data_IF_158278201458
#
_entry.id   IF_158278201458
#
_cell.length_a   1.000
_cell.length_b   1.000
_cell.length_c   1.000
_cell.angle_alpha   90.00
_cell.angle_beta   90.00
_cell.angle_gamma   90.00
#
_symmetry.space_group_name_H-M   'P 1'
#
loop_
_entity.id
_entity.type
_entity.pdbx_description
1 polymer ?
#
# COMPACT_ATOMS: atom_id res chain seq x y z
N UNK A 1 35.33 -1.46 31.24
CA UNK A 1 34.07 -0.56 30.70
C UNK A 1 32.90 -1.00 30.49
N UNK A 2 31.49 -0.32 31.35
CA UNK A 2 30.25 -1.23 31.62
C UNK A 2 30.11 -1.16 29.95
N UNK A 3 29.80 -2.64 29.33
CA UNK A 3 29.10 -2.40 27.96
C UNK A 3 27.69 -2.13 28.13
N UNK A 4 27.08 -1.54 27.32
CA UNK A 4 26.03 -0.90 27.56
C UNK A 4 24.77 -1.51 27.05
N UNK A 5 24.50 -2.86 27.02
CA UNK A 5 23.90 -4.10 26.85
C UNK A 5 22.39 -3.32 25.72
N UNK A 6 21.91 -2.62 26.26
CA UNK A 6 20.95 -2.29 25.39
C UNK A 6 21.60 -1.44 24.23
N UNK A 7 22.70 -1.25 23.96
CA UNK A 7 23.20 -0.08 22.61
C UNK A 7 24.21 -1.76 22.21
N UNK A 8 24.00 -2.74 22.74
CA UNK A 8 24.58 -4.23 21.53
C UNK A 8 24.22 -4.27 20.06
N UNK A 9 24.34 -4.94 19.35
CA UNK A 9 23.60 -5.13 18.16
C UNK A 9 23.68 -6.83 18.82
N UNK A 10 23.94 -7.34 19.44
CA UNK A 10 23.61 -9.17 19.73
C UNK A 10 22.36 -9.33 20.70
N UNK A 11 22.08 -8.33 21.27
CA UNK A 11 20.68 -8.07 21.83
C UNK A 11 19.51 -8.59 20.98
N UNK A 12 19.48 -8.58 19.47
CA UNK A 12 18.72 -9.09 18.71
C UNK A 12 18.28 -10.60 19.07
N UNK A 13 19.04 -11.11 19.65
CA UNK A 13 18.78 -12.36 19.86
C UNK A 13 18.42 -12.69 21.20
N UNK A 14 18.02 -11.92 22.56
CA UNK A 14 17.73 -12.30 23.32
C UNK A 14 15.38 -11.48 22.87
N UNK A 15 14.91 -11.38 21.09
CA UNK A 15 14.12 -11.40 21.05
C UNK A 15 13.44 -12.89 20.85
N UNK A 16 12.63 -13.27 20.58
CA UNK A 16 11.91 -14.78 20.20
C UNK A 16 12.00 -14.68 18.51
N UNK A 17 12.47 -15.73 18.05
CA UNK A 17 12.63 -15.85 16.63
C UNK A 17 10.99 -15.28 15.83
N UNK A 18 9.52 -15.30 16.37
CA UNK A 18 8.75 -14.72 15.69
C UNK A 18 8.71 -12.96 15.71
N UNK A 19 9.54 -12.45 16.97
CA UNK A 19 10.07 -10.98 17.12
C UNK A 19 10.89 -10.55 16.08
N UNK A 20 11.89 -11.33 16.46
CA UNK A 20 12.85 -10.89 15.57
C UNK A 20 12.70 -10.87 13.80
N UNK A 21 11.89 -12.18 13.40
CA UNK A 21 10.47 -11.79 12.07
C UNK A 21 10.07 -10.96 11.56
N UNK A 22 9.03 -10.77 12.84
CA UNK A 22 8.73 -9.29 12.56
C UNK A 22 9.04 -7.91 12.66
N UNK A 23 10.01 -7.73 13.17
CA UNK A 23 11.05 -6.52 12.98
C UNK A 23 12.00 -6.35 11.95
N UNK A 24 12.71 -7.22 11.56
CA UNK A 24 13.39 -7.79 10.51
C UNK A 24 12.66 -7.56 8.85
N UNK A 25 11.77 -7.98 9.29
CA UNK A 25 10.44 -7.68 7.73
C UNK A 25 10.05 -6.17 7.89
N UNK A 26 9.52 -5.63 8.91
CA UNK A 26 9.33 -4.48 9.06
C UNK A 26 10.64 -3.37 8.33
N UNK A 27 11.50 -3.92 9.33
CA UNK A 27 13.01 -2.53 8.39
C UNK A 27 12.95 -2.66 6.81
N UNK A 28 12.86 -3.89 6.50
CA UNK A 28 12.96 -4.62 4.76
C UNK A 28 11.73 -3.74 3.96
N UNK A 29 10.06 -3.77 4.73
CA UNK A 29 9.32 -3.10 4.53
C UNK A 29 9.65 -1.75 4.49
N UNK A 30 9.80 -0.84 5.15
CA UNK A 30 9.64 0.28 5.10
C UNK A 30 11.22 1.41 4.53
N UNK A 31 12.08 0.52 4.73
CA UNK A 31 13.74 1.12 3.72
C UNK A 31 14.33 0.83 2.68
N UNK A 32 14.44 1.27 1.84
CA UNK A 32 15.93 1.33 0.64
C UNK A 32 16.86 1.76 1.00
N UNK A 33 17.97 0.94 0.42
CA UNK A 33 19.21 1.75 -0.01
C UNK A 33 19.14 3.00 -0.39
N UNK A 34 20.33 4.20 -0.31
CA UNK A 34 20.05 5.84 -0.67
C UNK A 34 21.73 6.12 -0.99
N UNK A 35 21.93 7.18 -1.55
CA UNK A 35 23.30 7.64 -1.77
C UNK A 35 23.92 8.30 -0.20
N UNK A 36 22.65 9.22 0.40
CA UNK A 36 22.62 10.01 0.93
C UNK A 36 22.26 9.32 2.53
N UNK A 37 23.28 10.09 3.74
CA UNK A 37 22.71 9.41 4.89
C UNK A 37 21.49 9.77 5.66
N UNK A 38 20.77 8.80 6.14
CA UNK A 38 19.25 9.41 6.16
C UNK A 38 19.21 10.21 7.95
N UNK A 39 18.74 10.76 8.03
CA UNK A 39 18.68 12.11 9.11
C UNK A 39 17.90 11.87 10.73
N UNK A 40 17.23 10.53 10.82
CA UNK A 40 16.91 9.76 11.85
C UNK A 40 17.99 8.62 12.03
N UNK A 41 18.56 8.54 13.08
CA UNK A 41 19.27 7.29 13.38
C UNK A 41 19.21 6.31 14.44
N UNK A 42 19.21 4.92 14.90
CA UNK A 42 18.89 3.75 14.99
C UNK A 42 18.17 4.35 16.24
N UNK A 43 18.06 4.85 17.12
CA UNK A 43 17.66 5.19 18.49
C UNK A 43 16.34 6.09 18.08
N UNK A 44 16.05 7.08 17.19
CA UNK A 44 14.32 7.60 16.66
C UNK A 44 13.82 6.72 15.43
N UNK A 45 14.59 5.76 14.95
CA UNK A 45 14.08 4.90 14.11
C UNK A 45 13.53 3.38 14.68
N UNK A 46 13.68 3.52 15.94
CA UNK A 46 13.35 2.45 16.97
C UNK A 46 11.71 2.71 17.30
N UNK A 47 12.03 3.80 17.96
CA UNK A 47 10.56 4.08 18.05
C UNK A 47 9.67 4.66 17.35
N UNK A 48 9.78 4.21 15.71
CA UNK A 48 9.02 4.54 14.72
C UNK A 48 7.76 3.24 14.66
N UNK A 49 8.96 1.84 14.93
CA UNK A 49 8.96 0.81 14.51
C UNK A 49 7.64 0.61 16.10
N UNK A 50 8.21 0.58 17.50
CA UNK A 50 6.85 0.50 18.60
C UNK A 50 6.07 1.33 18.29
N UNK A 51 5.79 2.44 17.54
CA UNK A 51 4.62 3.14 17.11
C UNK A 51 3.71 1.94 16.32
N UNK A 52 3.93 1.12 15.57
CA UNK A 52 3.13 0.56 14.95
C UNK A 52 1.93 -0.52 15.37
N UNK A 53 1.01 -0.70 14.92
CA UNK A 53 0.44 -1.47 15.75
C UNK A 53 1.24 -3.01 15.57
N UNK A 54 1.69 -3.28 15.01
CA UNK A 54 2.36 -4.45 15.59
C UNK A 54 3.58 -4.22 16.25
N UNK A 55 3.89 -3.23 15.99
CA UNK A 55 5.20 -2.69 17.15
C UNK A 55 5.47 -3.25 19.06
N UNK A 56 6.03 -3.91 18.92
CA UNK A 56 6.70 -3.58 20.76
C UNK A 56 7.58 -3.22 20.77
N UNK A 57 8.27 -3.33 22.23
CA UNK A 57 9.52 -2.30 23.05
C UNK A 57 10.45 -2.91 22.29
N UNK A 58 11.36 -2.23 21.54
CA UNK A 58 13.00 -2.61 21.02
C UNK A 58 13.67 -1.86 21.89
N UNK A 59 15.64 -2.46 22.06
CA UNK A 59 16.49 -2.04 22.84
C UNK A 59 16.97 -1.06 21.43
N UNK A 60 17.88 -0.63 21.60
CA UNK A 60 18.64 0.75 20.72
C UNK A 60 19.54 -0.80 20.16
N UNK A 61 20.02 -1.85 20.57
CA UNK A 61 20.42 -2.73 20.30
C UNK A 61 19.86 -3.92 19.47
N UNK A 62 18.81 -4.00 19.74
CA UNK A 62 18.03 -4.94 18.94
C UNK A 62 17.38 -4.53 17.73
N UNK A 63 17.31 -3.00 17.57
CA UNK A 63 16.95 -2.42 16.11
C UNK A 63 18.68 -2.61 15.55
N UNK A 64 19.90 -2.22 16.08
CA UNK A 64 20.57 -2.50 15.13
C UNK A 64 21.15 -3.19 14.78
N UNK A 65 20.90 -4.79 15.32
CA UNK A 65 20.87 -6.05 15.04
C UNK A 65 20.23 -6.28 14.00
N UNK A 66 18.86 -5.93 13.97
CA UNK A 66 17.76 -6.03 13.42
C UNK A 66 18.35 -5.47 11.03
N UNK A 67 18.60 -4.25 11.57
CA UNK A 67 19.19 -3.58 10.71
C UNK A 67 20.31 -4.44 9.75
N UNK A 68 21.31 -4.99 10.61
CA UNK A 68 22.19 -5.54 10.29
C UNK A 68 21.61 -6.99 9.60
N UNK A 69 20.59 -7.60 10.00
CA UNK A 69 20.04 -8.76 9.11
C UNK A 69 19.13 -8.65 8.44
N UNK A 70 18.56 -7.22 8.27
CA UNK A 70 17.95 -6.48 7.11
C UNK A 70 18.56 -6.62 5.96
N UNK A 71 20.30 -6.23 6.17
CA UNK A 71 20.89 -6.03 5.43
C UNK A 71 21.49 -4.29 5.24
N UNK A 72 21.51 -3.65 5.89
CA UNK A 72 21.75 -2.57 5.78
C UNK A 72 23.00 -2.42 7.19
N UNK A 73 24.01 -1.20 6.54
CA UNK A 73 25.16 -1.31 7.32
C UNK A 73 25.12 0.03 7.49
N UNK A 74 25.75 0.22 9.00
CA UNK A 74 25.97 1.85 9.47
C UNK A 74 26.84 2.10 8.86
N UNK A 75 27.06 3.49 8.54
CA UNK A 75 27.61 4.60 8.26
C UNK A 75 28.83 4.68 9.31
N UNK A 76 28.82 4.72 10.71
CA UNK A 76 29.92 4.56 11.89
C UNK A 76 29.41 3.59 12.87
N UNK A 77 30.01 2.21 12.62
CA UNK A 77 29.69 1.19 14.02
C UNK A 77 30.24 1.91 15.20
N UNK A 78 31.15 2.48 15.96
CA UNK A 78 31.53 3.02 16.73
C UNK A 78 30.69 4.32 17.33
N UNK A 79 29.67 4.79 16.90
CA UNK A 79 28.99 5.30 16.97
C UNK A 79 27.56 4.97 18.12
N UNK A 80 27.24 5.16 19.32
CA UNK A 80 25.91 4.49 19.67
C UNK A 80 24.68 5.01 19.25
N UNK A 81 24.21 6.09 18.35
CA UNK A 81 23.03 5.87 17.62
C UNK A 81 23.82 5.59 16.24
N UNK A 82 23.09 4.58 15.37
CA UNK A 82 23.93 4.23 14.13
C UNK A 82 23.21 4.95 13.00
N UNK A 83 23.80 5.79 12.37
CA UNK A 83 23.27 6.18 11.29
C UNK A 83 23.34 5.42 9.48
N UNK A 84 22.57 5.95 8.85
CA UNK A 84 22.58 4.65 7.63
C UNK A 84 22.41 5.07 6.47
N UNK A 85 22.79 5.09 5.24
CA UNK A 85 22.56 5.25 3.91
C UNK A 85 21.18 4.82 3.55
N UNK A 86 20.30 5.16 3.96
CA UNK A 86 18.67 4.66 3.78
C UNK A 86 18.22 5.83 3.17
N UNK A 87 16.55 5.34 2.66
CA UNK A 87 15.56 6.19 3.06
C UNK A 87 13.85 5.40 3.33
N UNK A 88 13.22 5.88 3.42
CA UNK A 88 11.72 5.32 3.39
C UNK A 88 11.78 4.54 2.17
N UNK A 89 11.55 3.47 2.13
CA UNK A 89 10.97 2.95 0.61
C UNK A 89 9.54 3.77 0.34
N UNK A 90 8.22 4.07 1.56
CA UNK A 90 7.39 4.84 0.93
C UNK A 90 7.52 6.09 2.01
N UNK A 91 7.38 7.03 0.79
CA UNK A 91 7.27 8.59 1.95
C UNK A 91 5.90 9.11 1.83
N UNK A 92 5.21 9.52 3.32
CA UNK A 92 3.83 9.69 3.12
C UNK A 92 4.14 11.17 2.10
N UNK A 93 3.18 11.50 1.59
CA UNK A 93 2.13 12.61 1.01
C UNK A 93 1.87 14.00 1.96
N UNK A 94 2.17 14.65 2.23
CA UNK A 94 1.41 15.82 2.98
C UNK A 94 -0.04 15.97 3.47
N UNK A 95 -0.76 15.03 2.80
CA UNK A 95 -2.49 14.53 3.17
C UNK A 95 -2.18 13.88 4.08
N UNK A 96 -1.17 12.68 3.76
CA UNK A 96 -1.52 11.54 4.45
C UNK A 96 -0.73 11.49 6.13
N UNK A 97 0.46 12.34 5.78
CA UNK A 97 1.02 13.22 7.08
C UNK A 97 -0.14 13.89 8.21
N UNK A 98 -0.69 14.70 7.61
CA UNK A 98 -1.83 15.66 8.03
C UNK A 98 -3.25 14.45 8.50
N UNK A 99 -3.59 13.76 7.71
CA UNK A 99 -4.76 12.87 8.29
C UNK A 99 -4.07 11.75 9.73
N UNK A 100 -2.85 10.93 9.23
CA UNK A 100 -2.43 10.73 10.69
C UNK A 100 -1.70 12.00 11.64
N UNK A 101 -1.73 13.04 11.61
CA UNK A 101 -1.69 13.63 12.54
C UNK A 101 0.22 13.78 12.71
N UNK A 102 0.65 13.14 11.70
CA UNK A 102 2.45 13.03 11.50
C UNK A 102 2.94 14.57 11.18
N UNK A 103 3.50 15.14 11.86
CA UNK A 103 4.30 16.45 11.86
C UNK A 103 5.25 16.62 11.38
N UNK A 104 6.54 15.05 11.70
CA UNK A 104 7.50 14.95 11.55
C UNK A 104 7.92 14.27 9.65
N UNK A 105 8.75 14.89 8.85
CA UNK A 105 9.12 13.96 7.71
C UNK A 105 9.62 12.88 7.51
N UNK A 106 10.34 12.67 9.07
CA UNK A 106 11.18 11.58 9.05
C UNK A 106 10.31 10.07 9.88
N UNK A 107 9.24 9.95 9.94
CA UNK A 107 8.36 8.59 10.12
C UNK A 107 8.46 7.62 9.42
N UNK A 108 9.61 6.63 10.21
CA UNK A 108 9.18 5.55 8.94
C UNK A 108 7.73 4.84 9.42
N UNK A 109 7.15 3.98 8.70
CA UNK A 109 5.95 3.41 8.94
C UNK A 109 5.53 2.46 7.33
N UNK A 110 5.17 1.12 7.91
CA UNK A 110 5.48 0.16 6.82
C UNK A 110 3.91 0.52 6.10
N UNK A 111 3.88 -0.08 4.69
CA UNK A 111 2.71 0.07 3.85
C UNK A 111 1.57 -0.65 4.02
N UNK A 112 0.73 0.05 5.23
CA UNK A 112 -0.33 -1.02 5.30
C UNK A 112 -1.62 -0.21 4.90
N UNK A 113 -1.54 0.79 3.78
CA UNK A 113 -2.21 0.96 2.63
C UNK A 113 -2.33 -0.27 1.83
N UNK A 114 -1.78 -1.69 1.48
CA UNK A 114 -1.93 -2.59 0.75
C UNK A 114 -3.19 -3.64 1.72
N UNK A 115 -3.82 -3.00 2.99
CA UNK A 115 -4.77 -3.27 3.47
C UNK A 115 -6.33 -2.99 3.24
N UNK A 116 -6.13 -2.09 2.59
CA UNK A 116 -7.51 -0.93 1.91
C UNK A 116 -7.55 -1.79 -0.05
N UNK A 117 -7.12 -2.24 -0.27
CA UNK A 117 -7.24 -2.89 -1.68
C UNK A 117 -6.60 -1.73 -2.82
N UNK A 118 -6.02 -0.93 -2.39
CA UNK A 118 -5.99 0.25 -3.56
C UNK A 118 -4.48 1.05 -3.43
N UNK A 119 -3.84 1.79 -3.96
CA UNK A 119 -2.49 2.44 -3.75
C UNK A 119 -3.03 3.94 -4.02
N UNK A 120 -2.47 4.92 -3.40
CA UNK A 120 -2.31 6.40 -3.75
C UNK A 120 -0.92 6.50 -3.89
N UNK A 121 -0.85 6.87 -5.22
CA UNK A 121 0.56 7.77 -5.79
C UNK A 121 -0.04 9.05 -6.34
N UNK A 122 1.35 9.64 -6.82
CA UNK A 122 1.89 10.67 -7.58
C UNK A 122 2.02 10.14 -9.21
N UNK A 123 2.04 10.87 -9.90
CA UNK A 123 2.13 10.58 -11.21
C UNK A 123 3.41 10.73 -12.10
N UNK A 124 4.23 11.32 -11.31
CA UNK A 124 5.38 10.95 -10.93
C UNK A 124 6.37 10.06 -10.30
N UNK A 125 5.49 9.45 -9.27
CA UNK A 125 6.08 8.03 -8.86
C UNK A 125 6.24 6.82 -9.67
N UNK A 126 7.10 6.80 -11.21
CA UNK A 126 6.76 5.86 -11.84
C UNK A 126 7.36 4.26 -11.27
N UNK A 127 8.25 4.39 -11.10
CA UNK A 127 8.36 3.11 -10.27
C UNK A 127 7.69 2.55 -9.38
N UNK A 128 6.46 3.68 -8.44
CA UNK A 128 6.07 2.94 -7.56
C UNK A 128 4.83 2.13 -7.97
N UNK A 129 4.02 2.78 -9.42
CA UNK A 129 3.36 2.57 -10.10
C UNK A 129 3.56 1.22 -10.57
N UNK A 130 5.05 0.94 -11.18
CA UNK A 130 5.23 -0.99 -11.86
C UNK A 130 4.90 -1.49 -10.89
N UNK A 131 5.79 -1.27 -9.09
CA UNK A 131 6.10 -2.40 -8.27
C UNK A 131 4.42 -2.77 -7.86
N UNK A 132 3.54 -1.68 -7.74
CA UNK A 132 2.38 -1.75 -7.26
C UNK A 132 2.01 -2.78 -8.54
N UNK A 133 2.30 -2.57 -9.69
CA UNK A 133 1.16 -3.63 -10.67
C UNK A 133 1.73 -5.17 -10.96
N UNK A 134 3.55 -4.85 -10.94
CA UNK A 134 3.59 -6.33 -10.63
C UNK A 134 3.80 -6.98 -9.10
N UNK A 135 3.45 -6.44 -8.21
CA UNK A 135 2.74 -7.01 -7.20
C UNK A 135 1.18 -7.65 -7.20
N UNK A 136 0.30 -6.73 -7.91
CA UNK A 136 -1.02 -6.67 -7.73
C UNK A 136 -1.46 -8.30 -8.93
N UNK A 137 -0.19 -8.88 -9.61
CA UNK A 137 -0.24 -9.90 -10.23
C UNK A 137 0.48 -10.72 -10.25
N UNK A 138 1.59 -10.74 -9.25
CA UNK A 138 2.33 -11.76 -8.46
C UNK A 138 1.24 -12.58 -7.67
N UNK A 139 0.93 -11.21 -6.91
CA UNK A 139 -0.40 -11.85 -5.94
C UNK A 139 -1.91 -12.22 -6.19
N UNK A 140 -2.10 -11.92 -7.30
CA UNK A 140 -3.18 -12.62 -8.11
C UNK A 140 -4.70 -11.88 -7.52
N UNK A 141 -4.34 -10.08 -6.89
CA UNK A 141 -5.41 -9.36 -6.29
C UNK A 141 -5.52 -8.05 -7.33
N UNK A 142 -6.77 -7.25 -6.55
CA UNK A 142 -7.52 -6.02 -7.52
C UNK A 142 -6.22 -5.10 -7.44
N UNK A 143 -6.02 -4.59 -9.13
CA UNK A 143 -5.44 -3.39 -8.61
C UNK A 143 -6.33 -2.48 -8.61
N UNK A 144 -5.90 -1.65 -8.10
CA UNK A 144 -6.54 -0.09 -7.88
C UNK A 144 -5.47 0.93 -7.85
N UNK A 145 -5.58 1.81 -7.99
CA UNK A 145 -4.49 3.08 -8.30
C UNK A 145 -5.13 4.22 -8.02
N UNK A 146 -5.15 5.23 -7.24
CA UNK A 146 -5.33 6.28 -7.81
C UNK A 146 -4.56 7.71 -7.51
N UNK A 147 -4.03 8.01 -9.08
CA UNK A 147 -3.38 9.18 -9.43
C UNK A 147 -3.66 10.53 -8.61
N UNK A 148 -2.91 10.54 -8.04
CA UNK A 148 -3.22 12.18 -7.35
C UNK A 148 -2.64 13.10 -8.01
N UNK A 149 -3.90 14.22 -8.35
CA UNK A 149 -2.83 15.83 -8.29
C UNK A 149 -3.28 16.86 -8.03
N UNK A 150 -3.14 18.31 -8.01
CA UNK A 150 -3.11 19.06 -6.76
C UNK A 150 -4.86 19.24 -6.23
N UNK A 151 -6.00 19.26 -7.17
CA UNK A 151 -6.96 19.30 -7.09
C UNK A 151 -8.16 18.43 -8.07
N UNK A 152 -7.41 17.34 -8.52
CA UNK A 152 -8.16 16.22 -8.62
C UNK A 152 -7.70 15.06 -9.14
N UNK A 153 -7.79 13.63 -8.46
CA UNK A 153 -7.58 12.35 -8.70
C UNK A 153 -7.96 11.50 -10.34
N UNK A 154 -7.15 11.18 -10.87
CA UNK A 154 -7.44 9.97 -11.84
C UNK A 154 -7.16 8.75 -11.00
N UNK A 155 -7.76 7.97 -10.97
CA UNK A 155 -8.21 6.19 -10.37
C UNK A 155 -8.22 5.13 -11.30
N UNK A 156 -7.43 4.68 -11.16
CA UNK A 156 -7.23 3.00 -12.53
C UNK A 156 -7.42 2.50 -11.37
N UNK A 157 -8.75 1.28 -12.39
CA UNK A 157 -8.87 -0.03 -11.06
C UNK A 157 -8.92 -1.02 -12.29
N UNK A 158 -7.74 -2.13 -12.29
CA UNK A 158 -8.09 -3.06 -12.77
C UNK A 158 -8.16 -4.83 -12.57
N UNK A 159 -9.16 -5.45 -12.88
CA UNK A 159 -9.67 -6.36 -11.74
C UNK A 159 -9.58 -7.68 -12.36
N UNK A 160 -9.05 -7.72 -13.68
CA UNK A 160 -7.91 -8.97 -14.36
C UNK A 160 -7.20 -9.59 -13.72
N UNK A 161 -6.07 -9.11 -12.55
CA UNK A 161 -5.40 -9.90 -11.69
C UNK A 161 -5.91 -10.66 -10.59
N UNK A 162 -7.01 -10.12 -10.16
CA UNK A 162 -8.04 -10.98 -9.15
C UNK A 162 -8.59 -11.87 -9.59
N UNK A 163 -9.08 -12.14 -10.90
CA UNK A 163 -9.78 -12.68 -11.84
C UNK A 163 -11.34 -12.20 -11.43
N UNK A 164 -11.59 -11.08 -11.57
CA UNK A 164 -12.79 -10.31 -11.34
C UNK A 164 -13.36 -9.70 -12.47
N UNK A 165 -15.11 -9.80 -12.84
CA UNK A 165 -15.51 -9.82 -13.79
C UNK A 165 -16.69 -8.73 -13.63
N UNK A 166 -16.32 -7.14 -14.11
CA UNK A 166 -17.54 -6.03 -13.93
C UNK A 166 -18.70 -6.57 -14.36
N UNK A 167 -19.76 -6.87 -13.52
CA UNK A 167 -21.10 -6.93 -13.44
C UNK A 167 -22.03 -5.54 -13.98
N UNK A 168 -23.28 -6.17 -15.20
CA UNK A 168 -24.12 -5.38 -15.12
C UNK A 168 -24.35 -4.03 -13.94
N UNK A 169 -24.36 -4.68 -12.81
CA UNK A 169 -24.67 -4.44 -10.81
C UNK A 169 -23.62 -3.31 -10.74
N UNK A 170 -22.60 -4.10 -11.27
CA UNK A 170 -21.19 -3.56 -10.55
C UNK A 170 -20.92 -2.17 -11.46
N UNK A 171 -21.44 -2.69 -12.99
CA UNK A 171 -21.45 -1.15 -13.80
C UNK A 171 -22.59 -0.20 -13.55
N UNK A 172 -23.44 -0.28 -13.35
CA UNK A 172 -24.38 0.34 -12.79
C UNK A 172 -24.08 0.80 -11.24
N UNK A 173 -23.49 0.00 -10.50
CA UNK A 173 -23.06 1.26 -9.09
C UNK A 173 -21.89 2.44 -9.41
N UNK A 174 -21.13 1.38 -10.12
CA UNK A 174 -20.00 2.77 -10.81
C UNK A 174 -20.21 3.60 -11.21
N UNK A 175 -21.36 3.26 -12.17
CA UNK A 175 -22.00 4.69 -12.61
C UNK A 175 -22.94 5.66 -11.67
N UNK A 176 -23.25 4.93 -10.53
CA UNK A 176 -24.11 6.27 -9.84
C UNK A 176 -23.09 6.39 -8.80
N UNK A 177 -21.67 5.89 -8.81
CA UNK A 177 -20.93 6.70 -7.69
C UNK A 177 -20.29 7.80 -8.61
N UNK A 178 -20.32 8.18 -9.79
CA UNK A 178 -19.73 8.86 -10.49
C UNK A 178 -20.70 10.44 -10.92
N UNK A 179 -22.06 9.96 -11.27
CA UNK A 179 -22.29 10.80 -11.61
C UNK A 179 -23.02 11.63 -9.90
N UNK A 180 -22.94 11.16 -9.21
CA UNK A 180 -22.98 12.13 -8.12
C UNK A 180 -21.75 12.74 -7.56
N UNK A 181 -20.36 12.51 -8.18
CA UNK A 181 -19.13 13.03 -8.37
C UNK A 181 -19.08 14.19 -9.38
N UNK A 182 -19.86 14.00 -10.47
CA UNK A 182 -19.78 14.94 -11.70
C UNK A 182 -20.95 14.59 -12.32
N UNK A 183 -22.31 15.13 -12.01
CA UNK A 183 -23.30 14.80 -13.36
C UNK A 183 -23.13 15.37 -14.94
N UNK A 184 -22.15 15.90 -14.73
CA UNK A 184 -22.30 16.83 -16.09
C UNK A 184 -21.10 16.67 -16.79
N UNK A 185 -20.22 15.27 -16.50
CA UNK A 185 -19.18 15.08 -17.07
C UNK A 185 -18.80 13.47 -17.59
N UNK A 186 -18.98 12.80 -18.97
CA UNK A 186 -18.16 11.69 -19.01
C UNK A 186 -16.43 11.71 -18.96
N UNK A 187 -16.22 11.32 -17.58
CA UNK A 187 -14.85 11.49 -17.17
C UNK A 187 -14.48 10.08 -16.80
N UNK A 188 -15.15 8.99 -16.85
CA UNK A 188 -14.35 7.63 -16.65
C UNK A 188 -14.71 6.65 -17.90
N UNK A 189 -14.47 5.70 -18.03
CA UNK A 189 -14.64 4.38 -18.88
C UNK A 189 -13.93 3.23 -18.69
N UNK A 190 -15.46 1.84 -18.74
CA UNK A 190 -14.96 0.57 -18.46
C UNK A 190 -15.10 0.04 -19.59
N UNK A 191 -13.40 -0.19 -20.46
CA UNK A 191 -13.01 -0.79 -21.55
C UNK A 191 -13.34 -2.34 -22.08
N UNK A 192 -13.30 -3.37 -20.70
CA UNK A 192 -12.92 -4.71 -21.01
C UNK A 192 -13.72 -5.48 -20.25
N UNK A 193 -14.71 -5.11 -19.37
CA UNK A 193 -15.24 -5.44 -18.18
C UNK A 193 -14.56 -5.57 -16.64
N UNK A 194 -13.31 -5.26 -16.98
CA UNK A 194 -12.23 -5.67 -16.31
C UNK A 194 -11.29 -4.58 -15.66
N UNK A 195 -11.05 -3.52 -16.54
CA UNK A 195 -10.60 -2.10 -16.48
C UNK A 195 -11.53 -0.85 -16.58
N UNK A 196 -11.29 -0.40 -15.75
CA UNK A 196 -12.21 1.13 -15.35
C UNK A 196 -11.00 2.12 -15.02
N UNK A 197 -11.30 3.23 -16.18
CA UNK A 197 -10.35 4.38 -15.80
C UNK A 197 -11.57 5.28 -15.54
N UNK A 198 -11.32 6.20 -14.40
CA UNK A 198 -11.95 7.26 -14.17
C UNK A 198 -11.06 8.64 -13.60
N UNK A 199 -11.25 9.56 -14.42
CA UNK A 199 -10.52 10.80 -14.39
C UNK A 199 -11.28 11.60 -13.48
N UNK A 200 -11.05 13.03 -13.08
CA UNK A 200 -11.35 14.04 -12.38
C UNK A 200 -12.28 13.91 -11.10
N UNK A 201 -12.21 12.90 -10.13
CA UNK A 201 -12.45 12.89 -9.01
C UNK A 201 -11.62 13.98 -8.13
N UNK A 202 -12.79 14.44 -7.41
CA UNK A 202 -11.73 15.90 -6.20
C UNK A 202 -10.79 14.91 -5.41
N UNK A 203 -9.69 15.62 -5.32
CA UNK A 203 -8.54 14.91 -5.05
C UNK A 203 -9.11 14.41 -3.23
N UNK A 204 -9.87 15.57 -2.75
CA UNK A 204 -10.07 15.00 -0.97
C UNK A 204 -11.01 13.94 -1.03
N UNK A 205 -11.81 13.50 -2.33
CA UNK A 205 -13.11 12.44 -1.84
C UNK A 205 -12.12 10.94 -3.02
N UNK A 206 -11.27 10.84 -3.76
CA UNK A 206 -10.27 10.23 -3.97
C UNK A 206 -10.52 8.64 -3.32
N UNK A 207 -9.89 9.00 -2.60
CA UNK A 207 -10.18 7.42 -1.29
C UNK A 207 -11.00 7.43 -1.20
N UNK A 208 -12.14 7.69 -0.46
CA UNK A 208 -13.51 7.35 -0.31
C UNK A 208 -14.10 6.68 -2.06
N UNK A 209 -13.93 6.93 -3.05
CA UNK A 209 -14.36 6.74 -3.95
C UNK A 209 -13.40 5.68 -4.39
N UNK A 210 -12.55 5.22 -4.25
CA UNK A 210 -11.35 4.12 -4.33
C UNK A 210 -11.54 2.86 -3.29
N UNK A 211 -12.63 2.90 -1.97
CA UNK A 211 -13.02 2.25 -0.67
C UNK A 211 -13.86 1.41 -1.54
N UNK A 212 -15.05 2.31 -1.97
CA UNK A 212 -16.30 2.57 -2.71
C UNK A 212 -16.23 1.12 -3.84
N UNK A 213 -15.12 1.83 -4.58
CA UNK A 213 -14.44 0.78 -6.34
C UNK A 213 -14.03 -0.85 -5.41
N UNK A 214 -13.51 -0.57 -4.45
CA UNK A 214 -13.05 -1.88 -4.02
C UNK A 214 -14.21 -3.07 -3.38
N UNK A 215 -14.80 -2.17 -2.54
CA UNK A 215 -16.27 -3.14 -2.21
C UNK A 215 -17.01 -3.68 -3.38
N UNK A 216 -17.14 -2.85 -4.49
CA UNK A 216 -17.99 -3.12 -5.86
C UNK A 216 -17.54 -4.26 -6.14
N UNK A 217 -15.55 -4.03 -6.46
CA UNK A 217 -15.04 -5.05 -7.61
C UNK A 217 -14.83 -6.57 -6.49
N UNK A 218 -14.82 -6.89 -5.00
CA UNK A 218 -14.71 -7.52 -4.47
C UNK A 218 -15.93 -8.79 -4.53
N UNK A 219 -17.05 -7.78 -4.84
CA UNK A 219 -18.10 -8.74 -4.89
C UNK A 219 -18.76 -9.36 -6.47
N UNK A 220 -17.66 -9.09 -7.57
CA UNK A 220 -17.17 -9.33 -8.60
C UNK A 220 -16.57 -10.86 -9.00
N UNK A 221 -16.06 -11.97 -8.26
CA UNK A 221 -15.32 -12.73 -8.58
C UNK A 221 -15.99 -13.61 -9.67
N UNK A 222 -14.85 -14.12 -10.91
CA UNK A 222 -15.51 -15.18 -11.68
C UNK A 222 -15.57 -16.51 -11.09
N UNK A 223 -17.23 -16.45 -10.89
CA UNK A 223 -17.31 -18.16 -10.42
C UNK A 223 -19.12 -18.32 -9.97
N UNK A 224 -20.30 -17.55 -9.71
CA UNK A 224 -20.99 -18.35 -9.95
C UNK A 224 -22.38 -17.92 -11.12
N UNK A 225 -22.11 -17.96 -12.12
CA UNK A 225 -23.36 -18.57 -13.22
C UNK A 225 -23.01 -19.48 -12.82
N UNK A 226 -24.22 -20.49 -12.10
CA UNK A 226 -24.93 -21.66 -12.46
C UNK A 226 -26.47 -21.13 -12.94
N UNK A 227 -26.56 -21.04 -14.22
CA UNK A 227 -27.66 -20.43 -15.15
C UNK A 227 -27.42 -21.61 -16.17
N UNK A 228 -27.88 -22.90 -16.34
CA UNK A 228 -28.01 -23.78 -17.18
C UNK A 228 -29.44 -23.40 -17.17
N UNK A 229 -30.48 -22.97 -18.05
CA UNK A 229 -31.65 -22.65 -18.35
C UNK A 229 -31.70 -22.34 -19.79
N UNK A 230 -31.22 -23.20 -20.22
CA UNK A 230 -31.77 -23.51 -21.90
C UNK A 230 -33.20 -24.38 -22.38
N UNK A 231 -34.37 -23.43 -22.27
CA UNK A 231 -35.42 -23.89 -22.04
C UNK A 231 -35.36 -24.51 -23.62
N UNK A 232 -35.58 -25.75 -24.07
CA UNK A 232 -36.16 -26.42 -25.11
C UNK A 232 -37.32 -26.37 -25.46
N UNK A 233 -37.81 -26.12 -26.39
CA UNK A 233 -39.12 -26.29 -27.50
C UNK A 233 -39.92 -24.76 -27.06
N UNK A 234 -39.91 -24.29 -28.36
CA UNK A 234 -40.86 -23.22 -28.67
C UNK A 234 -41.39 -23.43 -30.20
N UNK A 235 -42.22 -24.53 -30.75
CA UNK A 235 -43.20 -24.76 -31.50
C UNK A 235 -43.18 -22.96 -31.92
N UNK A 236 -43.33 -23.27 -33.81
CA UNK A 236 -43.80 -22.51 -34.80
C UNK A 236 -44.52 -22.86 -35.45
N UNK A 237 -46.45 -22.46 -35.37
CA UNK A 237 -46.81 -22.74 -36.69
C UNK A 237 -46.93 -21.47 -37.69
N UNK A 238 -47.07 -21.64 -39.03
CA UNK A 238 -47.62 -21.49 -39.88
C UNK A 238 -47.01 -22.29 -41.53
#
# INVERSE_FOLDING_TARGET
>A
MKVDYANSPECLNDLSAGQQAVLINWIRDVLVTAERVYTPNSYIMKHDFEREPEGFYVTNGMFKGAMLKAGFAPVNPREVNWRFRVKPAWELCAWERRRLGIYSRFRLMRDRWRGPGYVVAMRNQYRRIVEHDAACRREQRLKLLVLRGAECAEIIMDTDPAGYRLTDTATTEITALFDRLNPSGRNWSITNNCLAVIRRVPAHQAEDVAEKLVEIAQGCPAGTTGDSGVSATGEFPQ
#
